data_IF_293234745444
#
_entry.id   IF_293234745444
#
_cell.length_a   1.000
_cell.length_b   1.000
_cell.length_c   1.000
_cell.angle_alpha   90.00
_cell.angle_beta   90.00
_cell.angle_gamma   90.00
#
_symmetry.space_group_name_H-M   'P 1'
#
loop_
_entity.id
_entity.type
_entity.pdbx_description
1 polymer ?
#
# COMPACT_ATOMS: atom_id res chain seq x y z
N UNK A 1 7.46 3.16 3.35
CA UNK A 1 8.62 1.06 3.68
C UNK A 1 9.35 1.21 4.89
N UNK A 2 9.64 2.74 5.60
CA UNK A 2 10.25 2.27 6.96
C UNK A 2 9.85 1.18 8.21
N UNK A 3 8.73 0.97 8.40
CA UNK A 3 7.55 0.81 9.11
C UNK A 3 7.85 -0.59 8.76
N UNK A 4 7.15 -1.25 7.78
CA UNK A 4 7.66 -2.71 7.14
C UNK A 4 8.83 -3.41 7.25
N UNK A 5 9.94 -2.52 6.89
CA UNK A 5 11.20 -3.29 7.28
C UNK A 5 11.44 -3.03 8.54
N UNK A 6 11.06 -3.10 9.32
CA UNK A 6 11.17 -2.96 10.76
C UNK A 6 10.44 -3.88 11.21
N UNK A 7 9.39 -4.33 10.96
CA UNK A 7 8.38 -5.87 11.41
C UNK A 7 9.54 -7.22 11.80
N UNK A 8 10.20 -7.21 10.92
CA UNK A 8 11.33 -8.27 10.94
C UNK A 8 12.46 -8.45 11.15
N UNK A 9 13.30 -8.66 12.07
CA UNK A 9 14.90 -8.71 11.94
C UNK A 9 15.33 -9.70 10.85
N UNK A 10 16.46 -9.72 10.28
CA UNK A 10 17.57 -10.03 9.65
C UNK A 10 17.92 -11.58 9.60
N UNK A 11 16.52 -12.23 8.55
CA UNK A 11 16.73 -13.81 8.65
C UNK A 11 15.52 -14.01 8.93
N UNK A 12 14.34 -13.47 9.71
CA UNK A 12 12.98 -13.35 10.11
C UNK A 12 11.97 -13.50 9.10
N UNK A 13 11.24 -14.93 8.61
CA UNK A 13 10.25 -15.03 7.92
C UNK A 13 9.01 -15.28 8.10
N UNK A 14 8.33 -13.97 8.83
CA UNK A 14 7.15 -13.37 9.94
C UNK A 14 6.19 -12.88 9.28
N UNK A 15 5.35 -12.85 9.06
CA UNK A 15 4.33 -11.55 8.69
C UNK A 15 3.86 -11.55 10.24
N UNK A 16 3.95 -9.77 10.34
CA UNK A 16 3.28 -9.24 11.40
C UNK A 16 2.42 -7.94 10.66
N UNK A 17 1.60 -7.85 11.52
CA UNK A 17 0.86 -6.55 11.86
C UNK A 17 1.05 -4.82 11.23
N UNK A 18 1.45 -4.31 10.45
CA UNK A 18 2.04 -2.97 10.57
C UNK A 18 1.21 -1.75 10.98
N UNK A 19 1.50 -1.50 12.41
CA UNK A 19 1.16 0.10 13.23
C UNK A 19 1.77 1.56 12.69
N UNK A 20 0.91 2.34 12.46
CA UNK A 20 1.47 3.94 12.87
C UNK A 20 1.29 4.07 11.98
N UNK A 21 1.20 5.66 11.48
CA UNK A 21 1.14 6.60 10.57
C UNK A 21 -0.08 6.01 9.01
N UNK A 22 0.00 6.21 8.31
CA UNK A 22 -0.89 5.21 7.49
C UNK A 22 -1.28 3.79 7.07
N UNK A 23 -0.57 3.31 7.72
CA UNK A 23 -0.90 1.86 8.23
C UNK A 23 -2.58 2.04 8.73
N UNK A 24 -2.71 2.54 9.86
CA UNK A 24 -4.08 3.03 10.60
C UNK A 24 -5.32 2.99 9.52
N UNK A 25 -5.10 3.49 9.23
CA UNK A 25 -6.22 3.81 7.48
C UNK A 25 -6.27 2.62 6.61
N UNK A 26 -5.13 2.30 6.08
CA UNK A 26 -5.21 1.53 4.70
C UNK A 26 -3.59 -0.01 4.99
N UNK A 27 -3.95 -0.92 4.38
CA UNK A 27 -3.40 -1.81 4.33
C UNK A 27 -2.11 -1.52 3.47
N UNK A 28 -1.92 -1.65 2.73
CA UNK A 28 -1.37 -0.75 1.63
C UNK A 28 -0.85 0.55 1.43
N UNK A 29 -0.24 1.12 2.96
CA UNK A 29 0.31 2.54 2.78
C UNK A 29 1.16 2.74 1.94
N UNK A 30 2.25 1.61 1.39
CA UNK A 30 3.30 1.90 1.06
C UNK A 30 2.97 1.98 -0.55
N UNK A 31 1.65 1.07 -1.02
CA UNK A 31 1.33 1.27 -2.07
C UNK A 31 0.37 2.75 -2.41
N UNK A 32 -0.23 2.68 -1.70
CA UNK A 32 -0.99 3.93 -1.95
C UNK A 32 -0.12 5.46 -1.89
N UNK A 33 1.40 5.68 -1.05
CA UNK A 33 2.26 6.53 -1.24
C UNK A 33 2.91 6.67 -2.33
N UNK A 34 3.22 5.04 -3.11
CA UNK A 34 3.29 4.98 -4.71
C UNK A 34 2.61 6.06 -5.91
N UNK A 35 1.28 5.51 -5.61
CA UNK A 35 0.45 6.04 -6.72
C UNK A 35 0.66 7.61 -6.48
N UNK A 36 0.43 8.17 -5.10
CA UNK A 36 0.16 9.60 -4.84
C UNK A 36 1.49 10.20 -5.41
N UNK A 37 2.83 9.35 -5.38
CA UNK A 37 4.09 9.74 -6.05
C UNK A 37 4.24 9.94 -7.47
N UNK A 38 3.36 8.93 -7.89
CA UNK A 38 3.48 9.05 -9.75
C UNK A 38 2.74 9.71 -9.85
N UNK A 39 1.35 10.28 -9.48
CA UNK A 39 0.35 11.02 -10.34
C UNK A 39 1.24 12.00 -10.04
N UNK A 40 1.84 12.83 -8.71
CA UNK A 40 2.79 14.08 -8.56
C UNK A 40 3.55 14.22 -9.46
N UNK A 41 4.36 13.23 -9.63
CA UNK A 41 5.68 13.32 -11.26
C UNK A 41 4.73 13.65 -12.39
N UNK A 42 3.46 12.55 -12.97
CA UNK A 42 2.93 12.82 -14.03
C UNK A 42 2.30 14.37 -14.35
N UNK A 43 1.95 14.99 -12.90
CA UNK A 43 1.81 16.22 -13.11
C UNK A 43 2.55 17.23 -13.04
N UNK A 44 3.82 17.20 -12.33
CA UNK A 44 5.12 17.78 -12.33
C UNK A 44 5.84 17.95 -13.79
N UNK A 45 6.07 16.57 -14.43
CA UNK A 45 6.36 16.80 -16.21
C UNK A 45 5.58 17.11 -17.14
N UNK A 46 4.19 16.76 -16.71
CA UNK A 46 3.55 16.94 -18.14
C UNK A 46 3.53 16.45 -18.97
N UNK A 47 3.86 15.01 -18.71
CA UNK A 47 3.88 14.42 -20.28
C UNK A 47 3.27 12.91 -20.42
N UNK A 48 2.69 12.58 -21.64
CA UNK A 48 2.07 11.75 -21.90
C UNK A 48 2.41 9.69 -21.20
N UNK A 49 4.06 9.86 -21.75
CA UNK A 49 4.71 8.48 -20.50
C UNK A 49 4.65 8.89 -19.32
N UNK A 50 4.37 9.73 -18.59
CA UNK A 50 4.93 9.89 -16.92
C UNK A 50 3.32 9.58 -16.36
N UNK A 51 2.07 9.97 -17.84
CA UNK A 51 0.75 10.01 -16.98
C UNK A 51 0.40 8.15 -17.16
N UNK A 52 1.33 7.74 -18.69
CA UNK A 52 1.14 6.08 -18.89
C UNK A 52 1.83 5.43 -17.15
N UNK A 53 2.91 6.06 -17.11
CA UNK A 53 3.42 4.83 -16.05
C UNK A 53 2.72 5.16 -14.19
N UNK A 54 1.83 6.31 -14.30
CA UNK A 54 1.36 6.74 -13.29
C UNK A 54 -0.08 5.59 -13.68
N UNK A 55 -0.36 5.94 -14.27
CA UNK A 55 -1.74 4.48 -14.74
C UNK A 55 -1.18 3.13 -14.48
N UNK A 56 0.00 3.20 -15.22
CA UNK A 56 0.18 1.38 -15.40
C UNK A 56 0.51 0.75 -13.66
N UNK A 57 1.28 2.27 -13.04
CA UNK A 57 1.52 1.53 -11.46
C UNK A 57 0.22 1.54 -10.95
N UNK A 58 -0.98 2.21 -11.32
CA UNK A 58 -1.99 1.80 -10.47
C UNK A 58 -2.50 0.71 -10.84
N UNK A 59 -2.39 0.40 -11.93
CA UNK A 59 -3.11 -1.07 -12.21
C UNK A 59 -2.66 -2.46 -11.54
N UNK A 60 -1.13 -1.78 -11.68
CA UNK A 60 -0.45 -3.16 -10.95
C UNK A 60 -0.26 -3.33 -9.49
N UNK A 61 0.11 -2.37 -8.89
CA UNK A 61 -0.11 -2.27 -7.36
C UNK A 61 -1.76 -1.87 -6.31
N UNK A 62 -2.21 -1.32 -7.43
CA UNK A 62 -3.76 -1.25 -6.63
C UNK A 62 -4.18 -3.06 -6.40
N UNK A 63 -4.42 -3.71 -7.90
CA UNK A 63 -4.67 -5.60 -7.08
C UNK A 63 -4.16 -5.76 -6.40
N UNK A 64 -2.44 -5.93 -6.12
CA UNK A 64 -1.73 -6.29 -5.23
C UNK A 64 -2.16 -6.01 -3.60
N UNK A 65 -2.89 -4.50 -3.65
CA UNK A 65 -2.91 -3.67 -2.51
C UNK A 65 -3.95 -4.60 -1.70
N UNK A 66 -5.15 -5.26 -2.74
CA UNK A 66 -6.50 -5.45 -1.99
C UNK A 66 -6.18 -6.89 -2.25
N UNK A 67 -5.47 -7.75 -2.65
CA UNK A 67 -4.88 -9.16 -2.56
C UNK A 67 -4.43 -8.90 -1.30
N UNK A 68 -2.85 -8.42 -0.69
CA UNK A 68 -2.75 -8.16 0.77
C UNK A 68 -3.57 -8.24 1.85
N UNK A 69 -4.34 -6.95 1.79
CA UNK A 69 -5.88 -6.77 2.46
C UNK A 69 -6.71 -7.68 3.13
N UNK A 70 -6.91 -8.63 2.00
CA UNK A 70 -7.59 -9.86 2.08
C UNK A 70 -6.65 -11.02 2.74
N UNK A 71 -5.66 -11.07 2.38
CA UNK A 71 -4.58 -11.75 3.11
C UNK A 71 -4.23 -11.97 4.52
N UNK A 72 -4.20 -10.51 4.75
CA UNK A 72 -3.98 -10.06 5.96
C UNK A 72 -5.65 -9.99 7.13
N UNK A 73 -6.75 -10.07 6.09
CA UNK A 73 -8.13 -10.34 7.05
C UNK A 73 -7.96 -11.99 7.45
N UNK A 74 -7.80 -12.85 6.39
CA UNK A 74 -7.51 -13.89 6.20
C UNK A 74 -6.56 -14.63 7.57
N UNK A 75 -5.46 -13.96 7.43
CA UNK A 75 -4.13 -14.72 8.43
C UNK A 75 -4.28 -14.14 9.80
N UNK A 76 -4.78 -12.90 10.44
CA UNK A 76 -4.76 -12.22 11.58
C UNK A 76 -6.34 -12.37 11.93
N UNK A 77 -6.91 -12.90 13.32
CA UNK A 77 -8.12 -12.55 13.61
C UNK A 77 -7.99 -11.36 14.46
N UNK A 78 -6.79 -10.96 14.94
CA UNK A 78 -6.80 -9.50 15.66
C UNK A 78 -6.90 -8.15 14.13
N UNK A 79 -7.08 -8.57 13.12
CA UNK A 79 -6.71 -7.47 12.23
C UNK A 79 -7.85 -6.10 11.97
N UNK A 80 -7.46 -5.16 12.40
CA UNK A 80 -7.89 -3.96 12.67
C UNK A 80 -8.98 -4.12 11.15
N UNK A 81 -10.72 -4.01 11.07
CA UNK A 81 -11.42 -4.11 10.65
C UNK A 81 -11.98 -2.85 9.76
N UNK A 82 -11.34 -1.77 10.64
CA UNK A 82 -11.65 -0.64 9.81
C UNK A 82 -10.96 -0.51 8.75
N UNK A 83 -9.53 -0.88 8.74
CA UNK A 83 -8.46 -0.60 7.88
C UNK A 83 -9.06 -0.98 6.30
N UNK A 84 -8.82 -0.54 5.39
CA UNK A 84 -9.15 0.03 3.67
C UNK A 84 -7.82 -1.30 3.05
N UNK A 85 -7.67 -1.81 2.10
CA UNK A 85 -6.59 -2.13 0.99
C UNK A 85 -5.57 -0.87 0.80
N UNK A 86 -6.29 0.64 0.24
CA UNK A 86 -5.07 1.42 -0.44
C UNK A 86 -6.08 2.60 -0.33
N UNK A 87 -7.37 3.30 -0.46
CA UNK A 87 -8.29 4.45 -0.18
C UNK A 87 -8.45 4.65 1.26
N UNK A 88 -8.02 5.37 2.25
CA UNK A 88 -8.28 6.03 2.84
C UNK A 88 -10.25 6.51 3.01
N UNK A 89 -11.11 4.93 3.93
CA UNK A 89 -12.49 5.34 3.76
C UNK A 89 -13.16 4.50 2.95
N UNK A 90 -12.21 4.30 1.89
CA UNK A 90 -13.41 3.87 0.36
C UNK A 90 -12.82 2.52 0.50
N UNK A 91 -11.50 1.66 -0.24
CA UNK A 91 -11.14 0.92 -1.01
C UNK A 91 -10.16 0.27 0.08
#
# INVERSE_FOLDING_TARGET
DHILRNLRKPGEIVYRIPYGGMFEFVSGANFLGEIVEWFGYAVAVWSLPAFAFAFFTVCSIGPRAYQHHRDYQQRFEDYPRSRKAIIPFIL
#
